data_IF_262019064206
#
_entry.id   IF_262019064206
#
_cell.length_a   1.000
_cell.length_b   1.000
_cell.length_c   1.000
_cell.angle_alpha   90.00
_cell.angle_beta   90.00
_cell.angle_gamma   90.00
#
_symmetry.space_group_name_H-M   'P 1'
#
loop_
_entity.id
_entity.type
_entity.pdbx_description
1 polymer ?
#
# COMPACT_ATOMS: atom_id res chain seq x y z
N UNK A 1 35.84 -5.23 -37.84
CA UNK A 1 34.09 -5.93 -38.08
C UNK A 1 34.20 -6.87 -36.29
N UNK A 2 33.68 -6.82 -34.80
CA UNK A 2 33.31 -7.66 -33.76
C UNK A 2 32.85 -6.53 -32.90
N UNK A 3 31.32 -6.48 -33.46
CA UNK A 3 30.37 -6.12 -32.20
C UNK A 3 30.71 -5.24 -30.97
N UNK A 4 31.07 -4.06 -31.67
CA UNK A 4 30.48 -3.11 -30.38
C UNK A 4 28.82 -3.58 -30.02
N UNK A 5 28.19 -3.99 -28.93
CA UNK A 5 27.46 -3.85 -28.56
C UNK A 5 27.50 -3.34 -27.25
N UNK A 6 28.10 -2.26 -26.25
CA UNK A 6 27.24 -1.48 -26.26
C UNK A 6 25.95 -1.92 -25.28
N UNK A 7 26.72 -2.09 -23.92
CA UNK A 7 26.20 -1.18 -22.73
C UNK A 7 25.16 -0.05 -22.98
N UNK A 8 24.08 -0.32 -22.41
CA UNK A 8 24.07 -0.18 -20.65
C UNK A 8 23.25 -1.56 -20.23
N UNK A 9 23.79 -2.58 -19.20
CA UNK A 9 22.87 -3.36 -18.38
C UNK A 9 22.83 -2.46 -16.90
N UNK A 10 22.81 -1.32 -17.13
CA UNK A 10 23.04 0.42 -16.28
C UNK A 10 21.45 0.95 -15.64
N UNK A 11 20.32 0.61 -16.52
CA UNK A 11 19.37 1.45 -16.19
C UNK A 11 17.87 0.78 -15.14
N UNK A 12 18.57 -0.44 -14.78
CA UNK A 12 17.59 -1.25 -13.93
C UNK A 12 17.53 -1.08 -11.96
N UNK A 13 18.66 0.28 -12.09
CA UNK A 13 18.62 0.47 -10.32
C UNK A 13 17.99 1.74 -10.37
N UNK A 14 17.26 2.53 -10.95
CA UNK A 14 16.80 3.57 -10.31
C UNK A 14 14.68 3.46 -9.92
N UNK A 15 14.65 2.16 -9.89
CA UNK A 15 13.89 1.92 -8.36
C UNK A 15 14.04 1.07 -7.94
N UNK A 16 14.90 1.22 -6.78
CA UNK A 16 15.52 0.48 -5.32
C UNK A 16 13.61 1.06 -4.48
N UNK A 17 12.82 -0.03 -4.47
CA UNK A 17 11.47 0.30 -3.90
C UNK A 17 11.43 1.03 -2.26
N UNK A 18 11.86 1.77 -2.09
CA UNK A 18 12.07 2.54 -1.14
C UNK A 18 10.50 3.13 -0.84
N UNK A 19 10.02 2.49 -0.20
CA UNK A 19 8.37 3.18 0.04
C UNK A 19 8.84 4.43 0.33
N UNK A 20 8.04 5.22 -0.28
CA UNK A 20 7.99 6.81 0.42
C UNK A 20 8.00 6.76 1.97
N UNK A 21 8.54 7.93 2.27
CA UNK A 21 8.36 8.57 3.92
C UNK A 21 7.16 8.73 3.94
N UNK A 22 5.99 9.03 3.25
CA UNK A 22 4.78 9.13 3.28
C UNK A 22 3.72 8.37 2.78
N UNK A 23 4.20 7.26 2.88
CA UNK A 23 3.34 5.66 2.56
C UNK A 23 3.38 4.34 3.81
N UNK A 24 3.33 5.44 4.92
CA UNK A 24 3.07 5.08 6.07
C UNK A 24 1.41 5.27 6.17
N UNK A 25 0.77 3.55 7.08
CA UNK A 25 -0.77 3.35 7.46
C UNK A 25 -1.35 5.46 7.84
N UNK A 26 -0.59 5.75 8.83
CA UNK A 26 -1.54 7.09 9.22
C UNK A 26 -1.49 8.39 7.71
N UNK A 27 -0.43 8.36 6.96
CA UNK A 27 -0.23 9.43 5.95
C UNK A 27 -0.94 8.46 4.82
N UNK A 28 -1.59 7.32 4.91
CA UNK A 28 -2.67 6.88 3.46
C UNK A 28 -4.14 7.09 4.10
N UNK A 29 -4.31 6.90 5.37
CA UNK A 29 -5.43 7.40 6.15
C UNK A 29 -6.08 8.52 5.77
N UNK A 30 -5.23 9.89 5.84
CA UNK A 30 -5.12 11.20 5.71
C UNK A 30 -5.47 11.35 4.39
N UNK A 31 -4.57 10.71 3.32
CA UNK A 31 -4.68 11.26 1.53
C UNK A 31 -5.30 10.09 1.06
N UNK A 32 -6.96 10.10 0.56
CA UNK A 32 -7.56 9.15 -0.27
C UNK A 32 -6.68 9.06 -1.31
N UNK A 33 -6.52 10.21 -2.08
CA UNK A 33 -5.90 10.25 -3.44
C UNK A 33 -4.52 9.34 -3.55
N UNK A 34 -3.66 9.40 -2.55
CA UNK A 34 -2.66 8.68 -2.51
C UNK A 34 -2.90 7.35 -1.87
N UNK A 35 -3.40 7.19 -1.51
CA UNK A 35 -3.90 5.30 -1.40
C UNK A 35 -4.26 4.99 -2.00
N UNK A 36 -4.99 5.45 -3.15
CA UNK A 36 -5.74 4.81 -4.66
C UNK A 36 -4.69 4.57 -5.26
N UNK A 37 -3.56 5.93 -5.71
CA UNK A 37 -2.55 5.59 -6.15
C UNK A 37 -1.26 4.31 -5.55
N UNK A 38 -1.31 4.37 -4.54
CA UNK A 38 -0.60 3.04 -3.93
C UNK A 38 -1.21 1.76 -4.24
N UNK A 39 -2.15 1.59 -4.30
CA UNK A 39 -3.32 0.73 -4.37
C UNK A 39 -3.08 0.23 -5.80
N UNK A 40 -3.12 0.69 -6.85
CA UNK A 40 -3.34 0.94 -8.16
C UNK A 40 -1.68 0.12 -8.41
N UNK A 41 -0.66 1.05 -8.07
CA UNK A 41 1.12 0.62 -7.95
C UNK A 41 0.70 -0.82 -7.23
N UNK A 42 0.54 -1.24 -6.51
CA UNK A 42 0.22 -2.52 -5.55
C UNK A 42 -0.44 -3.77 -6.45
N UNK A 43 -1.16 -3.13 -7.15
CA UNK A 43 -1.70 -4.28 -8.51
C UNK A 43 -1.22 -4.49 -9.63
N UNK A 44 -0.43 -3.24 -10.06
CA UNK A 44 0.69 -3.56 -11.37
C UNK A 44 2.08 -4.22 -11.04
N UNK A 45 2.22 -3.89 -9.70
CA UNK A 45 3.80 -4.77 -9.73
C UNK A 45 3.96 -4.64 -8.49
N UNK A 46 3.42 -5.86 -7.09
CA UNK A 46 3.82 -6.05 -6.13
C UNK A 46 4.94 -6.04 -5.32
N UNK A 47 5.89 -6.60 -6.75
CA UNK A 47 7.25 -7.41 -6.48
C UNK A 47 8.07 -5.93 -6.06
N UNK A 48 7.96 -4.83 -6.88
CA UNK A 48 8.59 -4.06 -6.49
C UNK A 48 8.42 -2.65 -5.28
N UNK A 49 6.75 -2.72 -5.40
CA UNK A 49 6.25 -1.74 -4.32
C UNK A 49 6.77 -2.72 -3.07
N UNK A 50 6.34 -3.93 -3.12
CA UNK A 50 7.16 -4.66 -1.66
C UNK A 50 5.94 -4.76 -1.19
N UNK A 51 6.00 -5.94 -0.22
CA UNK A 51 4.70 -6.09 1.04
C UNK A 51 4.18 -5.23 1.78
N UNK A 52 5.83 -4.69 2.56
CA UNK A 52 5.24 -3.71 3.73
C UNK A 52 4.62 -2.93 3.04
N UNK A 53 4.76 -1.93 1.67
CA UNK A 53 3.92 -0.99 1.76
C UNK A 53 2.49 -1.47 1.13
N UNK A 54 2.43 -2.38 0.34
CA UNK A 54 0.95 -2.78 -0.25
C UNK A 54 0.07 -2.83 1.18
N UNK A 55 0.68 -3.99 2.16
CA UNK A 55 -0.24 -4.05 3.47
C UNK A 55 -0.04 -2.67 4.26
N UNK A 56 0.61 -1.89 4.29
CA UNK A 56 0.08 -0.62 4.66
C UNK A 56 -0.87 0.16 4.19
N UNK A 57 -0.63 0.36 2.80
CA UNK A 57 -2.18 0.55 2.01
C UNK A 57 -3.26 -0.54 2.41
N UNK A 58 -3.21 -1.60 2.34
CA UNK A 58 -4.57 -2.33 2.79
C UNK A 58 -4.97 -2.46 3.89
N UNK A 59 -4.12 -1.53 5.37
CA UNK A 59 -4.53 -1.73 6.68
C UNK A 59 -4.80 0.02 6.40
N UNK A 60 -4.39 0.88 5.72
CA UNK A 60 -4.93 2.33 5.68
C UNK A 60 -6.48 1.82 5.37
N UNK A 61 -6.62 1.50 3.93
CA UNK A 61 -8.04 1.05 3.40
C UNK A 61 -9.13 0.71 4.83
N UNK A 62 -8.39 -0.58 5.42
CA UNK A 62 -9.53 -1.52 6.49
C UNK A 62 -9.97 -0.24 7.47
N UNK A 63 -8.83 1.35 7.79
CA UNK A 63 -8.97 1.49 9.22
C UNK A 63 -10.12 2.65 8.42
N UNK A 64 -9.94 3.13 7.29
CA UNK A 64 -10.76 4.48 6.98
C UNK A 64 -12.04 3.84 6.68
N UNK A 65 -12.37 2.71 6.37
CA UNK A 65 -13.89 1.82 6.06
C UNK A 65 -13.93 1.53 7.26
N UNK A 66 -13.44 0.68 7.94
CA UNK A 66 -13.72 -0.80 9.18
C UNK A 66 -13.42 0.73 10.10
N UNK A 67 -12.84 1.38 10.42
CA UNK A 67 -12.50 2.21 11.79
C UNK A 67 -11.62 1.18 12.51
N UNK A 68 -10.85 1.89 13.43
CA UNK A 68 -9.60 1.26 13.97
C UNK A 68 -9.82 -0.22 14.69
N UNK A 69 -10.78 -1.01 14.85
CA UNK A 69 -11.21 -2.20 14.87
C UNK A 69 -11.38 -2.17 16.35
N UNK A 70 -11.47 -0.94 16.94
CA UNK A 70 -11.69 -0.34 18.56
C UNK A 70 -12.60 -0.70 19.12
N UNK A 71 -14.04 -0.59 18.11
CA UNK A 71 -15.42 -0.85 18.58
C UNK A 71 -15.86 -1.84 19.45
N UNK A 72 -16.50 -2.06 20.27
CA UNK A 72 -16.57 -2.95 21.35
C UNK A 72 -18.12 -3.24 20.35
N UNK A 73 -18.32 -4.10 20.14
CA UNK A 73 -19.63 -5.05 20.03
C UNK A 73 -20.53 -5.13 21.33
N UNK A 74 -21.17 -4.57 21.52
CA UNK A 74 -22.54 -4.81 22.09
C UNK A 74 -23.66 -5.14 22.30
N UNK A 75 -24.32 -6.11 21.94
CA UNK A 75 -25.67 -7.32 21.90
C UNK A 75 -26.04 -6.02 22.83
N UNK A 76 -27.65 -5.94 21.86
CA UNK A 76 -28.58 -5.19 22.66
C UNK A 76 -29.28 -6.47 23.48
N UNK A 77 -30.24 -6.91 24.38
CA UNK A 77 -30.31 -8.15 24.94
C UNK A 77 -31.97 -8.35 24.51
N UNK A 78 -32.08 -9.25 23.85
CA UNK A 78 -33.95 -9.60 23.09
C UNK A 78 -34.65 -9.16 23.98
N UNK A 79 -35.90 -8.55 23.52
CA UNK A 79 -36.98 -8.13 23.85
C UNK A 79 -37.48 -9.04 24.36
N UNK A 80 -37.92 -8.69 25.95
CA UNK A 80 -38.50 -9.74 27.06
C UNK A 80 -40.62 -9.46 26.40
N UNK A 81 -41.16 -10.41 25.66
CA UNK A 81 -42.13 -10.67 25.25
C UNK A 81 -42.85 -11.11 26.57
#
# INVERSE_FOLDING_TARGET
MKWTCVLPMILALAACGKATPTDTVESLVAHPDRLKEVQRLCQEDHAKMGDATCNAASEAFRRRFMGDGKGKYTPQPAPRN
#
